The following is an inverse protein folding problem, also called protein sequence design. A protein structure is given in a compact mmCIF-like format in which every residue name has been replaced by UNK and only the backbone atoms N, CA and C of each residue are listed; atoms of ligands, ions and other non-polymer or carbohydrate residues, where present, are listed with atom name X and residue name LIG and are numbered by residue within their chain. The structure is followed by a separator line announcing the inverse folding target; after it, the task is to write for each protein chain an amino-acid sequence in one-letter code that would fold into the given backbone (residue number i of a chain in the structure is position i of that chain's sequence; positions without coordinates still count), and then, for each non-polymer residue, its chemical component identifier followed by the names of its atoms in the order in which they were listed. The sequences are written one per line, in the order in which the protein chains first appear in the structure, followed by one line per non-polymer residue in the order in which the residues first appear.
data_IF_298686407778
#
_entry.id   IF_298686407778
#
_cell.length_a   1.000
_cell.length_b   1.000
_cell.length_c   1.000
_cell.angle_alpha   90.00
_cell.angle_beta   90.00
_cell.angle_gamma   90.00
#
_symmetry.space_group_name_H-M   'P 1'
#
loop_
_entity.id
_entity.type
_entity.pdbx_description
1 polymer ?
#
# COMPACT_ATOMS: atom_id res chain seq x y z
N UNK A 1 -12.78 5.38 -8.98
CA UNK A 1 -12.45 4.13 -8.90
C UNK A 1 -12.97 3.42 -7.91
N UNK A 2 -12.67 2.03 -7.91
CA UNK A 2 -12.83 0.87 -6.48
C UNK A 2 -11.79 0.73 -5.79
N UNK A 3 -10.77 1.80 -5.65
CA UNK A 3 -9.70 1.14 -4.56
C UNK A 3 -9.15 2.44 -4.63
N UNK A 4 -9.26 3.69 -4.21
CA UNK A 4 -9.06 4.98 -4.11
C UNK A 4 -7.88 4.75 -3.00
N UNK A 5 -8.55 4.30 -1.59
CA UNK A 5 -7.54 4.57 -0.59
C UNK A 5 -6.07 3.40 -1.02
N UNK A 6 -6.28 2.40 -1.28
CA UNK A 6 -5.09 1.50 -1.67
C UNK A 6 -4.46 2.04 -2.36
N UNK A 7 -4.52 2.92 -3.39
CA UNK A 7 -3.66 3.49 -4.51
C UNK A 7 -3.28 4.27 -3.74
N UNK A 8 -3.88 5.04 -3.01
CA UNK A 8 -3.37 6.15 -2.47
C UNK A 8 -1.76 5.27 -1.49
N UNK A 9 -1.97 4.58 -1.23
CA UNK A 9 -0.70 3.96 -0.63
C UNK A 9 0.25 3.42 -1.22
N UNK A 10 -0.07 2.70 -2.52
CA UNK A 10 0.47 2.28 -3.47
C UNK A 10 1.51 3.32 -4.00
N UNK A 11 1.01 4.19 -4.39
CA UNK A 11 1.78 5.36 -5.26
C UNK A 11 2.54 6.00 -4.16
N UNK A 12 2.84 5.82 -3.05
CA UNK A 12 3.43 6.27 -1.81
C UNK A 12 3.09 7.85 -1.61
N UNK A 13 1.72 8.15 -1.85
CA UNK A 13 0.91 9.36 -1.44
C UNK A 13 1.01 9.77 0.24
N UNK A 14 1.56 11.50 0.37
CA UNK A 14 1.14 12.11 1.47
C UNK A 14 0.42 11.84 2.11
N UNK A 15 -0.87 11.99 1.81
CA UNK A 15 -2.01 12.21 2.06
C UNK A 15 -2.88 12.06 1.01
N UNK A 16 -4.43 11.64 1.78
CA UNK A 16 -5.50 11.17 0.88
C UNK A 16 -6.47 11.97 1.28
N UNK A 17 -7.81 12.15 1.28
CA UNK A 17 -8.71 12.71 2.12
C UNK A 17 -10.33 11.76 1.42
N UNK A 18 -11.18 12.64 2.33
CA UNK A 18 -12.76 12.12 1.76
C UNK A 18 -13.01 13.50 1.53
N UNK A 19 -13.92 13.33 0.32
CA UNK A 19 -14.53 14.46 -0.65
C UNK A 19 -16.04 14.16 -0.45
N UNK A 20 -16.61 14.96 -0.23
CA UNK A 20 -18.06 14.67 -0.32
C UNK A 20 -18.86 15.45 -1.66
N UNK A 21 -19.26 15.15 -2.96
CA UNK A 21 -19.60 15.68 -3.65
C UNK A 21 -21.17 15.83 -4.33
N UNK A 22 -21.55 16.79 -4.91
CA UNK A 22 -23.04 16.44 -5.16
C UNK A 22 -22.90 15.26 -7.27
N UNK A 23 -23.75 14.04 -7.11
CA UNK A 23 -23.52 13.66 -8.11
C UNK A 23 -24.03 14.09 -9.53
N UNK A 24 -23.39 13.75 -10.51
CA UNK A 24 -23.82 14.23 -11.68
C UNK A 24 -24.36 12.91 -12.29
N UNK A 25 -24.38 13.23 -13.54
CA UNK A 25 -24.32 11.94 -14.79
C UNK A 25 -22.80 11.16 -15.01
N UNK A 26 -21.44 11.32 -14.53
CA UNK A 26 -20.47 10.73 -14.77
C UNK A 26 -20.21 9.65 -13.38
N UNK A 27 -18.98 9.16 -13.99
CA UNK A 27 -18.59 8.53 -12.98
C UNK A 27 -17.57 9.26 -12.05
N UNK A 28 -17.92 9.35 -10.31
CA UNK A 28 -17.45 9.99 -9.67
C UNK A 28 -16.56 12.15 -10.09
N UNK A 29 -17.43 12.63 -10.77
CA UNK A 29 -17.26 13.42 -11.55
C UNK A 29 -18.07 15.13 -11.34
N UNK A 30 -18.92 14.77 -9.93
CA UNK A 30 -19.66 15.94 -9.63
C UNK A 30 -18.78 16.85 -8.79
N UNK A 31 -18.97 18.19 -9.02
CA UNK A 31 -18.69 19.16 -7.87
C UNK A 31 -18.63 18.55 -6.10
N UNK A 32 -17.63 18.94 -5.85
CA UNK A 32 -16.94 18.36 -4.65
C UNK A 32 -18.20 20.08 -4.12
N UNK A 33 -18.65 19.50 -2.81
CA UNK A 33 -19.12 20.31 -1.48
C UNK A 33 -17.96 20.19 -0.29
N UNK A 34 -17.59 19.17 -0.26
CA UNK A 34 -16.38 19.44 1.20
C UNK A 34 -15.61 18.49 1.04
N UNK A 35 -14.54 18.52 0.73
CA UNK A 35 -13.17 17.84 1.16
C UNK A 35 -12.51 17.72 2.78
N UNK A 36 -12.33 17.12 3.30
CA UNK A 36 -11.20 16.70 4.54
C UNK A 36 -10.23 16.27 3.92
N UNK A 37 -8.41 16.31 4.28
CA UNK A 37 -7.40 15.73 4.32
C UNK A 37 -6.86 15.02 5.19
N UNK A 38 -6.41 13.68 5.10
CA UNK A 38 -5.69 12.65 5.60
C UNK A 38 -4.42 12.80 5.73
N UNK A 39 -3.23 12.70 6.63
CA UNK A 39 -1.83 12.15 6.56
C UNK A 39 -2.00 10.56 6.77
N UNK A 40 -1.39 10.68 5.69
CA UNK A 40 -0.98 9.05 5.51
C UNK A 40 0.93 8.54 5.95
N UNK A 41 0.13 7.71 7.09
CA UNK A 41 1.83 7.24 7.82
C UNK A 41 2.48 6.77 6.83
N UNK A 42 3.77 6.90 7.22
CA UNK A 42 4.70 5.73 6.28
C UNK A 42 5.02 4.28 6.56
N UNK A 43 4.29 3.93 7.80
CA UNK A 43 3.79 2.22 8.14
C UNK A 43 2.60 2.19 7.97
N UNK A 44 1.74 2.81 7.51
CA UNK A 44 0.05 2.39 7.23
C UNK A 44 -0.24 1.93 6.06
N UNK A 45 -0.57 0.80 6.70
CA UNK A 45 -1.46 -0.03 5.99
C UNK A 45 -2.58 0.45 5.17
N UNK A 46 -2.89 -0.21 4.23
CA UNK A 46 -4.29 0.62 3.16
C UNK A 46 -5.46 0.16 4.31
N UNK A 47 -4.99 -1.14 4.90
CA UNK A 47 -6.64 -1.50 5.81
C UNK A 47 -6.82 -0.39 6.61
N UNK A 48 -5.91 -0.12 7.51
CA UNK A 48 -5.63 0.81 8.90
C UNK A 48 -5.97 2.39 7.98
N UNK A 49 -5.43 2.86 6.80
CA UNK A 49 -6.07 3.97 6.63
C UNK A 49 -7.56 3.84 5.97
N UNK A 50 -7.44 2.51 5.91
CA UNK A 50 -9.48 2.40 5.42
C UNK A 50 -10.12 3.03 6.41
N UNK A 51 -10.10 2.47 7.62
CA UNK A 51 -10.47 2.37 8.77
C UNK A 51 -10.95 3.71 9.03
N UNK A 52 -9.51 5.08 8.82
CA UNK A 52 -9.22 5.81 9.38
C UNK A 52 -9.91 6.72 8.12
N UNK A 53 -10.37 6.49 7.14
CA UNK A 53 -11.32 7.03 5.95
C UNK A 53 -12.91 7.24 6.51
N UNK A 54 -13.08 5.42 6.65
CA UNK A 54 -13.95 5.23 7.17
C UNK A 54 -14.65 6.01 8.22
N UNK A 55 -14.17 6.67 9.27
CA UNK A 55 -14.07 7.09 10.71
C UNK A 55 -14.77 8.72 10.39
N UNK A 56 -13.40 9.19 9.58
CA UNK A 56 -13.52 10.68 8.99
C UNK A 56 -14.68 11.08 7.99
N UNK A 57 -14.83 10.05 7.05
CA UNK A 57 -16.11 10.28 6.09
C UNK A 57 -17.61 10.22 6.45
N UNK A 58 -17.56 9.43 8.28
CA UNK A 58 -19.20 9.46 8.69
C UNK A 58 -19.10 10.86 9.35
N UNK A 59 -17.69 11.53 10.04
CA UNK A 59 -18.34 12.25 10.41
C UNK A 59 -18.66 13.77 10.08
N UNK A 60 -17.70 13.94 8.52
CA UNK A 60 -17.64 14.49 7.53
C UNK A 60 -19.46 14.71 7.20
N UNK A 61 -19.43 13.74 6.80
CA UNK A 61 -21.18 13.44 6.44
C UNK A 61 -22.01 14.24 7.08
N UNK A 62 -22.08 13.77 8.67
CA UNK A 62 -23.05 14.38 9.42
C UNK A 62 -23.07 15.74 9.53
N UNK A 63 -21.83 16.04 9.48
CA UNK A 63 -21.54 17.43 9.48
C UNK A 63 -21.92 18.22 7.94
N UNK A 64 -21.63 17.85 7.03
CA UNK A 64 -21.94 18.27 5.76
C UNK A 64 -23.52 18.27 5.68
N UNK A 65 -24.39 17.37 5.68
CA UNK A 65 -26.07 16.96 5.33
C UNK A 65 -26.86 18.28 6.03
N UNK A 66 -26.74 18.96 7.13
CA UNK A 66 -27.63 20.37 7.28
C UNK A 66 -26.98 21.37 6.64
N UNK A 67 -25.55 21.24 6.44
CA UNK A 67 -24.87 22.47 5.25
C UNK A 67 -26.01 22.59 3.91
N UNK A 68 -26.26 20.93 3.66
CA UNK A 68 -26.40 21.25 1.98
C UNK A 68 -28.14 21.11 2.27
N UNK A 69 -28.60 21.12 2.98
CA UNK A 69 -29.83 21.37 3.62
C UNK A 69 -30.21 22.68 3.67
N UNK A 70 -29.67 23.45 3.86
CA UNK A 70 -29.71 25.11 4.03
C UNK A 70 -29.37 26.09 2.71
N UNK A 71 -28.55 24.81 2.19
CA UNK A 71 -27.88 25.82 0.53
C UNK A 71 -26.74 26.35 0.45
N UNK A 72 -25.90 26.53 2.47
CA UNK A 72 -24.72 27.46 2.43
C UNK A 72 -23.81 26.47 1.34
N UNK A 73 -23.34 25.68 1.57
CA UNK A 73 -22.24 25.16 0.02
C UNK A 73 -22.34 26.05 -1.20
N UNK A 74 -21.06 25.77 -1.66
CA UNK A 74 -21.00 26.31 -2.58
C UNK A 74 -20.24 25.11 -3.16
N UNK A 75 -20.68 24.28 -4.14
CA UNK A 75 -20.24 23.47 -5.26
C UNK A 75 -18.88 24.33 -6.11
N UNK A 76 -17.44 22.99 -5.91
CA UNK A 76 -16.22 23.34 -6.71
C UNK A 76 -16.33 22.54 -7.58
N UNK A 77 -15.71 22.67 -8.63
CA UNK A 77 -15.52 21.99 -10.30
C UNK A 77 -14.23 21.27 -9.86
N UNK A 78 -14.46 20.00 -10.13
CA UNK A 78 -13.39 19.25 -9.78
C UNK A 78 -12.11 18.96 -11.31
N UNK A 79 -10.91 19.21 -10.84
CA UNK A 79 -9.79 19.17 -11.81
C UNK A 79 -9.93 17.79 -13.37
N UNK A 80 -10.96 17.96 -13.93
CA UNK A 80 -10.34 16.76 -14.45
C UNK A 80 -9.05 16.39 -15.25
N UNK A 81 -8.46 17.54 -15.78
CA UNK A 81 -7.50 16.93 -16.39
C UNK A 81 -6.11 16.04 -15.50
N UNK A 82 -6.36 16.31 -14.49
CA UNK A 82 -5.38 15.74 -12.92
C UNK A 82 -5.71 14.66 -12.61
N UNK A 83 -7.53 14.01 -13.11
CA UNK A 83 -7.48 13.11 -12.47
C UNK A 83 -7.40 11.40 -13.32
N UNK A 84 -7.23 10.80 -12.05
CA UNK A 84 -6.13 9.33 -11.87
C UNK A 84 -7.26 8.65 -11.75
N UNK A 85 -7.06 7.47 -12.66
CA UNK A 85 -8.16 5.70 -12.59
C UNK A 85 -7.41 5.20 -11.05
N UNK A 86 -8.06 4.83 -10.24
CA UNK A 86 -7.49 3.77 -9.02
C UNK A 86 -8.76 2.20 -9.54
N UNK A 87 -8.20 1.74 -10.00
CA UNK A 87 -8.78 0.31 -10.73
C UNK A 87 -9.18 -0.51 -9.23
N UNK A 88 -9.83 -1.58 -9.94
CA UNK A 88 -10.15 -2.98 -9.03
C UNK A 88 -8.69 -3.78 -8.70
N UNK A 89 -8.00 -3.93 -7.05
CA UNK A 89 -6.79 -4.67 -6.82
C UNK A 89 -7.55 -6.22 -7.31
N UNK A 90 -6.48 -6.95 -7.78
CA UNK A 90 -6.56 -8.61 -8.23
C UNK A 90 -5.28 -8.97 -7.57
N UNK A 91 -5.66 -10.61 -7.16
CA UNK A 91 -4.44 -11.07 -7.08
C UNK A 91 -3.43 -11.26 -7.71
N UNK A 92 -2.92 -10.86 -8.82
CA UNK A 92 -2.17 -10.79 -10.23
C UNK A 92 -1.36 -10.13 -9.86
N UNK A 93 -1.84 -8.99 -9.73
CA UNK A 93 -1.47 -7.61 -9.34
C UNK A 93 -0.48 -7.43 -8.03
N UNK A 94 -0.52 -8.05 -7.15
CA UNK A 94 0.09 -8.70 -5.78
C UNK A 94 1.48 -8.85 -5.87
N UNK A 95 1.91 -9.46 -6.80
CA UNK A 95 3.05 -9.94 -7.18
C UNK A 95 4.08 -8.47 -7.59
N UNK A 96 5.29 -8.61 -6.45
CA UNK A 96 6.33 -7.43 -6.71
C UNK A 96 7.71 -8.60 -7.41
N UNK A 97 8.56 -7.33 -7.56
CA UNK A 97 9.87 -8.05 -8.23
C UNK A 97 11.12 -7.63 -7.28
N UNK A 98 11.93 -8.08 -6.60
CA UNK A 98 13.55 -7.56 -6.25
C UNK A 98 13.63 -6.84 -6.64
N UNK A 99 13.95 -6.72 -8.15
CA UNK A 99 14.32 -5.59 -8.98
C UNK A 99 13.82 -4.39 -8.60
N UNK A 100 12.87 -4.32 -8.58
CA UNK A 100 12.16 -2.72 -7.81
C UNK A 100 12.87 -2.05 -6.85
N UNK A 101 12.25 -1.12 -6.57
CA UNK A 101 13.16 0.15 -5.47
C UNK A 101 12.74 -0.55 -3.93
N UNK A 102 13.38 -0.73 -2.88
CA UNK A 102 12.95 -0.73 -1.65
C UNK A 102 11.48 0.07 -1.26
N UNK A 103 11.91 0.98 -1.50
CA UNK A 103 10.38 1.89 -1.40
C UNK A 103 9.22 1.71 -1.83
N UNK A 104 9.03 1.28 -3.36
CA UNK A 104 8.34 0.85 -4.30
C UNK A 104 7.79 -0.19 -3.48
N UNK A 105 8.45 -1.42 -3.19
CA UNK A 105 8.31 -2.62 -2.44
C UNK A 105 7.47 -2.49 -1.03
N UNK A 106 7.80 -1.49 -0.38
CA UNK A 106 7.73 -1.29 1.07
C UNK A 106 5.68 -0.83 0.86
N UNK A 107 5.66 0.13 0.00
CA UNK A 107 4.20 0.90 -0.69
C UNK A 107 3.50 -0.26 -0.92
N UNK A 108 3.62 -0.79 -1.58
CA UNK A 108 3.09 -2.49 -2.22
C UNK A 108 2.87 -3.08 -1.69
N UNK A 109 3.84 -3.55 -0.60
CA UNK A 109 3.42 -4.49 0.44
C UNK A 109 2.22 -3.87 1.80
N UNK A 110 2.40 -2.77 2.19
CA UNK A 110 1.37 -2.02 2.95
C UNK A 110 -0.07 -1.42 2.06
N UNK A 111 0.16 -1.41 0.52
CA UNK A 111 -0.96 -1.05 -0.37
C UNK A 111 -1.18 -2.20 -0.08
N UNK A 112 -0.66 -3.51 -0.57
CA UNK A 112 -1.59 -4.66 -1.23
C UNK A 112 -2.17 -5.42 0.50
N UNK A 113 -2.05 -4.87 1.84
CA UNK A 113 -2.49 -5.17 2.82
C UNK A 113 -3.49 -4.95 3.31
N UNK A 114 -4.74 -5.57 3.72
CA UNK A 114 -4.97 -7.41 4.30
C UNK A 114 -5.13 -8.10 2.93
N UNK A 115 -5.55 -7.25 1.88
CA UNK A 115 -6.07 -8.04 0.63
C UNK A 115 -5.51 -6.97 -0.45
N UNK A 116 -5.04 -8.38 -1.70
CA UNK A 116 -4.81 -9.58 -1.96
C UNK A 116 -3.97 -10.12 -1.27
N UNK A 117 -2.68 -9.15 -0.72
CA UNK A 117 -1.20 -8.84 -0.27
C UNK A 117 -0.43 -9.41 -0.90
N UNK A 118 0.63 -8.62 -0.59
CA UNK A 118 1.84 -8.58 -1.53
C UNK A 118 2.69 -10.09 -1.60
N UNK A 119 3.01 -10.44 -2.60
CA UNK A 119 4.05 -11.61 -2.49
C UNK A 119 5.20 -11.76 -4.06
N UNK A 120 6.40 -12.43 -3.98
CA UNK A 120 6.98 -12.60 -4.78
C UNK A 120 7.74 -14.02 -5.29
N UNK A 121 8.41 -14.34 -6.11
CA UNK A 121 8.51 -15.92 -6.41
C UNK A 121 10.54 -15.81 -5.91
N UNK A 122 10.82 -17.16 -4.94
CA UNK A 122 11.70 -17.07 -4.18
C UNK A 122 12.65 -17.77 -5.60
N UNK A 123 14.24 -17.54 -5.55
CA UNK A 123 15.02 -18.02 -6.50
C UNK A 123 15.09 -19.83 -6.43
N UNK A 124 14.23 -20.53 -5.41
CA UNK A 124 13.76 -21.86 -5.11
C UNK A 124 12.30 -21.99 -5.85
N UNK A 125 11.90 -21.09 -6.68
CA UNK A 125 10.64 -21.30 -7.27
C UNK A 125 9.56 -21.37 -6.29
N UNK A 126 9.01 -20.89 -5.29
CA UNK A 126 8.02 -20.94 -4.21
C UNK A 126 7.53 -19.55 -4.04
N UNK A 127 6.65 -19.10 -4.05
CA UNK A 127 5.75 -17.94 -3.43
C UNK A 127 6.23 -17.86 -1.89
N UNK A 128 6.40 -16.91 -1.97
CA UNK A 128 6.80 -15.98 -0.67
C UNK A 128 5.99 -14.62 -0.36
N UNK A 129 4.92 -15.05 0.50
CA UNK A 129 4.13 -12.99 0.45
C UNK A 129 4.79 -12.85 1.85
N UNK A 130 4.51 -11.29 1.97
CA UNK A 130 5.37 -10.56 2.81
C UNK A 130 3.85 -9.56 2.97
N UNK A 131 3.86 -9.54 4.62
CA UNK A 131 2.63 -9.04 5.60
C UNK A 131 3.16 -7.43 5.95
N UNK A 132 4.30 -7.32 6.29
CA UNK A 132 4.54 -6.60 6.70
C UNK A 132 6.84 -6.61 6.20
N UNK A 133 6.83 -4.97 6.11
CA UNK A 133 8.32 -5.20 5.79
C UNK A 133 8.79 -3.42 5.56
N UNK A 134 10.59 -3.27 6.31
CA UNK A 134 10.92 -1.77 5.83
C UNK A 134 12.22 -1.29 4.68
N UNK A 135 11.68 -1.18 4.38
CA UNK A 135 12.54 -0.01 3.42
C UNK A 135 14.08 0.26 4.03
N UNK A 136 15.27 -0.07 3.58
CA UNK A 136 16.58 0.23 4.19
C UNK A 136 17.76 0.96 3.21
N UNK A 137 18.15 1.48 3.31
CA UNK A 137 19.47 1.93 2.58
C UNK A 137 20.67 0.79 2.20
N UNK A 138 21.01 0.67 1.05
CA UNK A 138 21.66 -0.50 0.63
C UNK A 138 22.40 -0.64 -0.50
N UNK A 139 23.73 -0.92 -0.98
CA UNK A 139 24.19 -0.27 -2.16
C UNK A 139 25.29 -1.16 -2.66
N UNK A 140 25.49 -1.57 -4.16
CA UNK A 140 26.03 -2.40 -4.86
C UNK A 140 26.12 -3.87 -4.74
N UNK A 141 24.58 -4.78 -4.22
CA UNK A 141 24.52 -5.90 -4.03
C UNK A 141 23.40 -6.60 -5.43
N UNK A 142 23.18 -7.44 -5.99
CA UNK A 142 22.60 -7.63 -7.05
C UNK A 142 21.27 -8.10 -5.87
N UNK A 143 19.53 -7.54 -6.95
CA UNK A 143 18.46 -7.77 -6.08
C UNK A 143 18.25 -9.03 -6.59
N UNK A 144 17.71 -9.60 -4.97
CA UNK A 144 17.88 -10.77 -4.02
C UNK A 144 18.99 -11.34 -3.27
N UNK A 145 19.99 -10.60 -3.24
CA UNK A 145 20.87 -11.18 -2.36
C UNK A 145 20.86 -10.67 -1.14
N UNK A 146 20.67 -11.62 -0.08
CA UNK A 146 20.54 -12.24 1.17
C UNK A 146 21.73 -11.03 2.06
N UNK A 147 21.59 -10.11 2.50
CA UNK A 147 22.25 -9.17 2.96
C UNK A 147 22.62 -9.05 4.65
N UNK A 148 21.79 -9.86 5.09
CA UNK A 148 21.64 -10.27 6.91
C UNK A 148 20.44 -10.88 7.05
N UNK A 149 20.19 -11.54 8.06
CA UNK A 149 19.42 -12.89 8.22
C UNK A 149 18.79 -12.39 9.66
N UNK A 150 18.98 -11.45 10.37
CA UNK A 150 19.09 -10.72 11.68
C UNK A 150 18.78 -9.65 11.89
N UNK A 151 17.81 -8.42 11.50
CA UNK A 151 16.36 -9.24 10.71
C UNK A 151 17.04 -9.53 9.46
N UNK A 152 16.30 -11.01 8.61
CA UNK A 152 15.81 -10.72 7.10
C UNK A 152 16.30 -9.80 5.98
N UNK A 153 17.48 -9.34 5.81
CA UNK A 153 17.59 -8.06 5.02
C UNK A 153 17.74 -8.80 3.47
N UNK A 154 17.03 -7.83 2.63
CA UNK A 154 17.37 -8.48 0.92
C UNK A 154 17.23 -7.32 -0.01
N UNK A 155 18.35 -7.35 -0.52
CA UNK A 155 18.87 -6.52 -1.93
C UNK A 155 17.92 -5.93 -2.32
N UNK A 156 17.68 -5.10 -3.26
CA UNK A 156 16.55 -4.48 -3.98
C UNK A 156 17.37 -3.82 -5.40
N UNK A 157 16.52 -3.58 -6.57
CA UNK A 157 16.60 -2.80 -7.46
C UNK A 157 17.57 -1.12 -7.03
N UNK A 158 17.03 -0.55 -6.09
CA UNK A 158 17.23 0.31 -4.93
C UNK A 158 16.86 0.25 -3.54
N UNK A 159 18.43 -0.18 -2.88
CA UNK A 159 18.06 -0.10 -1.26
C UNK A 159 18.10 -1.69 -1.45
N UNK A 160 17.20 -2.15 0.35
CA UNK A 160 16.78 -3.36 0.36
C UNK A 160 15.51 -3.10 1.30
N UNK A 161 15.17 -4.38 1.57
CA UNK A 161 13.73 -4.06 2.30
C UNK A 161 14.42 -5.30 3.24
N UNK A 162 13.79 -5.01 4.68
CA UNK A 162 13.79 -5.79 5.61
C UNK A 162 12.44 -6.80 5.78
N UNK A 163 12.28 -8.22 5.77
CA UNK A 163 11.50 -8.91 5.64
C UNK A 163 10.86 -9.41 6.77
N UNK A 164 10.13 -8.65 7.95
CA UNK A 164 9.64 -8.54 8.90
C UNK A 164 8.52 -9.38 9.26
N UNK A 165 7.62 -10.05 8.58
CA UNK A 165 6.08 -11.12 8.40
C UNK A 165 5.95 -11.64 7.12
N UNK A 166 6.34 -12.60 7.32
CA UNK A 166 6.29 -13.18 5.78
C UNK A 166 5.36 -14.50 6.11
N UNK A 167 4.93 -14.86 4.68
CA UNK A 167 3.79 -16.37 4.58
C UNK A 167 4.32 -17.60 3.92
N UNK A 168 5.46 -17.55 3.90
CA UNK A 168 6.14 -19.46 2.72
C UNK A 168 4.40 -19.52 2.11
N UNK A 169 4.66 -20.53 0.99
CA UNK A 169 3.40 -21.08 0.33
C UNK A 169 3.36 -22.08 1.36
N UNK A 170 2.03 -22.35 1.60
CA UNK A 170 1.26 -23.51 1.95
C UNK A 170 1.55 -23.66 3.80
N UNK A 171 2.15 -22.50 4.26
CA UNK A 171 2.26 -22.50 5.70
C UNK A 171 1.77 -20.61 6.51
N UNK A 172 1.93 -20.81 7.75
CA UNK A 172 1.32 -20.05 8.60
C UNK A 172 2.28 -18.72 8.39
N UNK A 173 1.74 -17.64 8.70
CA UNK A 173 2.66 -16.11 9.02
C UNK A 173 3.66 -16.36 9.92
N UNK A 174 4.66 -16.34 9.95
CA UNK A 174 5.96 -15.96 10.52
C UNK A 174 6.95 -14.95 10.79
N UNK A 175 7.92 -14.51 11.78
CA UNK A 175 9.29 -13.53 11.45
C UNK A 175 9.76 -14.04 10.19
N UNK A 176 10.66 -12.81 9.65
CA UNK A 176 11.02 -12.93 8.81
C UNK A 176 12.71 -13.84 9.36
N UNK A 177 13.11 -13.56 10.56
CA UNK A 177 14.42 -14.47 10.82
C UNK A 177 14.27 -15.61 10.94
N UNK A 178 13.08 -15.62 11.49
CA UNK A 178 12.39 -17.67 11.44
C UNK A 178 12.39 -18.04 10.61
N UNK A 179 12.05 -17.61 9.61
CA UNK A 179 11.89 -17.78 8.09
C UNK A 179 13.42 -18.22 7.37
N UNK A 180 14.35 -17.28 7.64
CA UNK A 180 15.54 -17.18 7.31
C UNK A 180 16.56 -18.31 8.18
N UNK A 181 16.05 -18.84 9.17
CA UNK A 181 16.95 -19.79 9.76
C UNK A 181 16.53 -20.88 9.49
N UNK A 182 14.92 -21.19 9.15
CA UNK A 182 14.09 -22.63 8.57
C UNK A 182 14.75 -22.79 7.41
N UNK A 183 14.97 -21.55 6.22
CA UNK A 183 15.25 -22.04 5.26
C UNK A 183 17.09 -22.16 4.96
N UNK A 184 18.05 -22.35 6.40
CA UNK A 184 19.27 -22.29 6.68
C UNK A 184 19.77 -20.98 5.72
N UNK A 185 19.19 -19.60 5.12
CA UNK A 185 20.02 -18.77 4.40
C UNK A 185 21.15 -17.82 5.55
N UNK A 186 21.69 -18.09 4.44
CA UNK A 186 23.37 -17.11 4.81
C UNK A 186 23.17 -15.50 3.97
N UNK A 187 24.33 -14.59 4.45
CA UNK A 187 24.69 -13.20 3.50
C UNK A 187 25.36 -13.81 2.43
N UNK A 188 24.85 -13.45 1.32
CA UNK A 188 25.03 -13.80 -0.24
C UNK A 188 24.94 -14.64 -0.86
N UNK A 189 24.06 -15.29 -0.15
CA UNK A 189 22.73 -16.21 -1.23
C UNK A 189 21.55 -15.67 -1.14
N UNK A 190 21.04 -16.13 -2.86
CA UNK A 190 20.10 -15.73 -3.81
C UNK A 190 18.42 -15.87 -3.01
N UNK A 191 17.55 -14.97 -2.52
CA UNK A 191 16.11 -15.53 -1.69
C UNK A 191 15.34 -15.84 -3.21
#
# INVERSE_FOLDING_TARGET
GSAPVQWAVLNGDAETGVSIMQMDEGLDTGDVLCCEKIAIDTEETSGQLFDRVTAVGARVLCEVVPAIAAGTLKPQPQDHENACLAPMLNKEMAEFHLTESAAHIHNWVRGMNPWPGAWFVTSGGKKLKVMECRAVEAHGEAPGTVLATKPLTVACGEGAVQLLNVVPEGKKPMDGTAFAAGQRLKTGDIL
#
